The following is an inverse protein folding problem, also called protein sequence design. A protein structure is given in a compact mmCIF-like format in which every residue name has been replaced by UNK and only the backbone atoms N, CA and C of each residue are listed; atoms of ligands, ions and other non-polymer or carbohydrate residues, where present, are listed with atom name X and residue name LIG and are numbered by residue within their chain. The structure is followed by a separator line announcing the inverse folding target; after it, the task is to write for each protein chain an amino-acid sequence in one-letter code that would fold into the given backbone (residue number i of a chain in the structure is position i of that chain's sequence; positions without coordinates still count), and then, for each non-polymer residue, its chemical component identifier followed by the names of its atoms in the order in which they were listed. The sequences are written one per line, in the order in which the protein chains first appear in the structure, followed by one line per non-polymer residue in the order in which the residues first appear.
data_IF_312186746556
#
_entry.id   IF_312186746556
#
_cell.length_a   1.000
_cell.length_b   1.000
_cell.length_c   1.000
_cell.angle_alpha   90.00
_cell.angle_beta   90.00
_cell.angle_gamma   90.00
#
_symmetry.space_group_name_H-M   'P 1'
#
loop_
_entity.id
_entity.type
_entity.pdbx_description
1 polymer ?
#
# COMPACT_ATOMS: atom_id res chain seq x y z
N UNK A 1 1.62 -8.31 19.62
CA UNK A 1 0.78 -7.83 20.94
C UNK A 1 0.44 -6.52 19.57
N UNK A 2 -0.48 -5.93 19.79
CA UNK A 2 -2.17 -5.60 19.25
C UNK A 2 -1.80 -4.50 18.37
N UNK A 3 -3.09 -4.35 17.23
CA UNK A 3 -4.41 -4.17 17.41
C UNK A 3 -4.82 -2.95 17.45
N UNK A 4 -5.28 -2.53 16.11
CA UNK A 4 -6.03 -1.22 16.05
C UNK A 4 -7.50 -1.48 16.89
N UNK A 5 -7.62 -0.38 17.61
CA UNK A 5 -9.25 0.12 18.07
C UNK A 5 -8.93 1.42 18.70
N UNK A 6 -8.72 2.50 18.44
CA UNK A 6 -9.23 3.79 18.95
C UNK A 6 -9.94 4.82 17.87
N UNK A 7 -10.93 4.82 17.63
CA UNK A 7 -11.41 6.75 17.23
C UNK A 7 -12.82 6.55 17.21
N UNK A 8 -13.51 6.83 18.59
CA UNK A 8 -14.91 7.14 19.05
C UNK A 8 -15.27 8.88 18.15
N UNK A 9 -16.17 9.19 17.79
CA UNK A 9 -17.18 10.01 17.78
C UNK A 9 -16.82 11.36 16.18
N UNK A 10 -17.78 11.17 15.48
CA UNK A 10 -18.36 12.81 14.74
C UNK A 10 -19.61 12.50 15.16
N UNK A 11 -20.29 13.61 15.73
CA UNK A 11 -21.45 13.79 15.72
C UNK A 11 -21.85 14.88 15.02
N UNK A 12 -22.36 15.25 14.46
CA UNK A 12 -22.64 16.61 13.11
C UNK A 12 -24.10 16.71 13.06
N UNK A 13 -25.54 17.28 13.56
CA UNK A 13 -26.00 18.39 13.16
C UNK A 13 -27.48 18.49 12.16
N UNK A 14 -28.04 17.95 13.37
CA UNK A 14 -29.74 19.06 13.29
C UNK A 14 -29.95 19.75 12.26
N UNK A 15 -31.03 18.81 11.07
CA UNK A 15 -32.12 19.02 10.35
C UNK A 15 -33.01 20.28 11.26
N UNK A 16 -32.91 21.11 10.88
CA UNK A 16 -34.15 22.21 10.97
C UNK A 16 -35.02 22.22 9.98
N UNK A 17 -36.40 21.91 9.77
CA UNK A 17 -37.33 22.12 8.62
C UNK A 17 -38.39 21.17 8.97
N UNK A 18 -39.24 20.66 9.62
CA UNK A 18 -40.50 20.30 9.93
C UNK A 18 -41.71 21.23 9.45
N UNK A 19 -42.12 20.74 8.28
CA UNK A 19 -42.97 21.63 7.41
C UNK A 19 -44.47 21.31 8.45
N UNK A 20 -45.42 21.99 9.16
CA UNK A 20 -46.29 22.02 9.49
C UNK A 20 -47.02 21.41 8.32
N UNK A 21 -48.32 20.38 8.37
CA UNK A 21 -49.26 20.38 7.58
C UNK A 21 -50.68 21.23 8.61
N UNK A 22 -51.31 21.99 7.93
CA UNK A 22 -52.74 22.23 9.29
C UNK A 22 -53.97 21.55 7.79
N UNK A 23 -54.32 20.71 8.13
CA UNK A 23 -55.82 20.15 8.22
C UNK A 23 -56.99 19.89 9.59
N UNK A 24 -57.83 20.64 9.78
CA UNK A 24 -58.90 21.04 10.84
C UNK A 24 -59.41 21.74 10.66
N UNK A 25 -60.72 21.64 10.53
CA UNK A 25 -61.79 22.63 10.65
C UNK A 25 -62.04 22.82 11.95
N UNK A 26 -62.58 24.58 12.18
CA UNK A 26 -64.14 25.23 12.93
C UNK A 26 -63.32 26.67 12.90
N UNK A 27 -65.17 27.01 11.62
CA UNK A 27 -66.27 27.56 12.61
C UNK A 27 -66.08 28.71 13.17
N UNK A 28 -66.91 29.96 12.93
CA UNK A 28 -67.50 30.76 13.97
C UNK A 28 -68.72 31.97 12.92
N UNK A 29 -69.63 31.60 13.44
CA UNK A 29 -70.91 32.52 12.62
C UNK A 29 -70.49 33.76 12.23
N UNK A 30 -70.74 34.30 11.20
CA UNK A 30 -71.88 35.63 11.28
C UNK A 30 -73.37 35.86 10.59
N UNK A 31 -74.42 35.98 10.80
CA UNK A 31 -75.45 36.80 9.73
C UNK A 31 -76.16 37.78 10.58
N UNK A 32 -76.58 38.56 10.15
CA UNK A 32 -76.55 38.86 8.96
C UNK A 32 -76.96 40.83 8.90
N UNK A 33 -77.62 41.51 7.80
CA UNK A 33 -78.71 42.16 7.57
C UNK A 33 -78.93 42.39 6.36
N UNK A 34 -80.58 41.75 6.82
CA UNK A 34 -81.63 42.07 5.31
C UNK A 34 -82.00 43.46 4.77
N UNK A 35 -82.00 43.54 3.29
CA UNK A 35 -82.80 44.47 2.39
C UNK A 35 -82.09 44.76 1.63
N UNK A 36 -82.32 44.72 0.12
CA UNK A 36 -83.56 45.04 -0.13
C UNK A 36 -83.93 44.19 -1.44
N UNK A 37 -84.94 43.98 -1.65
CA UNK A 37 -85.74 43.38 -3.09
C UNK A 37 -85.54 44.57 -3.96
N UNK A 38 -85.00 44.55 -4.91
CA UNK A 38 -85.33 45.39 -6.40
C UNK A 38 -85.60 44.38 -7.35
N UNK A 39 -86.90 44.90 -7.36
CA UNK A 39 -87.52 44.29 -8.77
C UNK A 39 -87.12 44.63 -9.59
N UNK A 40 -87.01 43.17 -11.06
CA UNK A 40 -86.71 43.26 -12.06
C UNK A 40 -87.48 44.71 -12.57
N UNK A 41 -86.48 45.41 -12.96
CA UNK A 41 -86.90 46.56 -14.31
C UNK A 41 -85.86 47.00 -15.37
N UNK A 42 -85.64 47.78 -16.47
CA UNK A 42 -85.29 47.93 -17.36
C UNK A 42 -84.09 48.15 -17.33
N UNK A 43 -82.99 47.38 -18.36
CA UNK A 43 -81.71 47.58 -19.21
C UNK A 43 -82.01 48.56 -19.74
N UNK A 44 -81.79 49.68 -19.60
CA UNK A 44 -81.72 50.97 -20.40
C UNK A 44 -80.17 51.60 -19.80
N UNK A 45 -78.78 51.74 -20.46
CA UNK A 45 -77.97 52.55 -20.63
C UNK A 45 -77.27 53.17 -19.20
N UNK A 46 -76.39 52.38 -18.99
CA UNK A 46 -75.09 53.06 -18.59
C UNK A 46 -73.60 51.99 -19.30
N UNK A 47 -74.18 52.26 -20.48
CA UNK A 47 -72.72 51.25 -21.76
C UNK A 47 -71.85 52.67 -22.62
N UNK A 48 -71.57 53.29 -21.46
CA UNK A 48 -69.89 54.03 -21.92
C UNK A 48 -68.55 53.64 -20.80
N UNK A 49 -68.82 53.16 -19.68
CA UNK A 49 -67.70 52.81 -18.99
C UNK A 49 -67.08 51.05 -19.25
N UNK A 50 -68.33 50.85 -19.70
CA UNK A 50 -67.79 49.08 -19.16
C UNK A 50 -66.57 48.94 -20.65
N UNK A 51 -66.68 49.89 -21.65
CA UNK A 51 -66.22 49.75 -23.05
C UNK A 51 -64.67 50.12 -22.27
N UNK A 52 -64.14 50.87 -21.71
CA UNK A 52 -62.83 51.49 -21.10
C UNK A 52 -62.27 50.69 -19.98
N UNK A 53 -63.42 49.79 -19.49
CA UNK A 53 -62.35 48.72 -18.35
C UNK A 53 -61.95 47.52 -19.23
N UNK A 54 -62.95 46.85 -20.09
CA UNK A 54 -62.98 45.62 -20.72
C UNK A 54 -61.18 46.02 -21.88
N UNK A 55 -61.71 47.23 -22.10
CA UNK A 55 -59.91 47.23 -22.79
C UNK A 55 -58.54 47.07 -22.04
N UNK A 56 -58.82 47.95 -20.76
CA UNK A 56 -57.85 47.74 -19.60
C UNK A 56 -57.95 46.27 -19.20
N UNK A 57 -58.56 45.36 -19.16
CA UNK A 57 -58.62 44.24 -18.62
C UNK A 57 -57.80 43.33 -20.11
N UNK A 58 -58.38 43.70 -21.22
CA UNK A 58 -57.17 42.90 -22.48
C UNK A 58 -55.46 43.61 -22.30
N UNK A 59 -55.68 44.58 -21.98
CA UNK A 59 -54.29 45.21 -22.22
C UNK A 59 -53.39 44.44 -20.84
N UNK A 60 -54.28 44.59 -19.64
CA UNK A 60 -53.63 43.58 -18.43
C UNK A 60 -53.37 42.21 -18.52
N UNK A 61 -54.34 41.54 -19.42
CA UNK A 61 -53.92 39.90 -19.60
C UNK A 61 -53.06 39.80 -20.91
N UNK A 62 -53.02 40.92 -21.77
CA UNK A 62 -52.04 41.08 -22.62
C UNK A 62 -50.46 40.99 -21.77
N UNK A 63 -50.73 41.76 -20.87
CA UNK A 63 -49.01 42.04 -20.47
C UNK A 63 -48.62 41.23 -18.51
N UNK A 64 -49.82 39.96 -19.09
CA UNK A 64 -49.46 38.84 -17.82
C UNK A 64 -49.34 38.20 -18.66
N UNK A 65 -49.78 37.45 -19.97
CA UNK A 65 -49.40 37.05 -21.07
C UNK A 65 -47.73 37.24 -21.37
N UNK A 66 -47.51 38.19 -22.03
CA UNK A 66 -45.87 38.59 -22.07
C UNK A 66 -45.00 38.58 -20.93
N UNK A 67 -45.02 38.82 -19.52
CA UNK A 67 -44.56 38.56 -18.58
C UNK A 67 -44.65 36.79 -18.18
N UNK A 68 -45.46 36.40 -18.72
CA UNK A 68 -45.88 34.38 -18.44
C UNK A 68 -44.79 33.83 -19.51
N UNK A 69 -44.93 34.94 -20.95
CA UNK A 69 -43.54 34.18 -21.66
C UNK A 69 -42.17 34.90 -21.66
N UNK A 70 -42.06 35.70 -20.50
CA UNK A 70 -40.37 35.87 -20.45
C UNK A 70 -40.08 35.05 -19.19
N UNK A 71 -40.94 34.36 -18.58
CA UNK A 71 -40.74 33.56 -17.63
C UNK A 71 -39.63 32.66 -17.54
N UNK A 72 -38.70 32.18 -16.94
CA UNK A 72 -38.02 31.20 -17.67
C UNK A 72 -38.56 30.29 -17.29
N UNK A 73 -38.70 29.23 -18.25
CA UNK A 73 -39.33 28.07 -18.01
C UNK A 73 -38.81 26.79 -17.73
N UNK A 74 -39.25 25.99 -17.32
CA UNK A 74 -38.51 24.69 -16.37
C UNK A 74 -37.46 23.90 -17.55
N UNK A 75 -37.74 24.17 -18.99
CA UNK A 75 -37.00 23.61 -19.60
C UNK A 75 -36.04 24.31 -19.90
N UNK A 76 -35.66 25.53 -19.82
CA UNK A 76 -34.53 26.48 -19.63
C UNK A 76 -33.63 26.23 -18.64
N UNK A 77 -34.29 25.90 -17.35
CA UNK A 77 -33.64 25.40 -16.35
C UNK A 77 -32.94 24.28 -16.38
N UNK A 78 -33.79 23.21 -17.17
CA UNK A 78 -33.09 22.29 -17.43
C UNK A 78 -31.86 22.08 -18.25
N UNK A 79 -31.99 22.95 -19.26
CA UNK A 79 -31.06 22.77 -20.07
C UNK A 79 -29.90 23.76 -19.27
N UNK A 80 -30.14 24.58 -19.19
CA UNK A 80 -29.26 25.33 -18.53
C UNK A 80 -27.87 24.38 -16.96
N UNK A 81 -28.94 23.36 -16.43
CA UNK A 81 -28.57 22.81 -16.07
C UNK A 81 -27.39 21.62 -16.14
N UNK A 82 -27.93 21.20 -17.66
CA UNK A 82 -27.31 20.00 -18.07
C UNK A 82 -25.87 20.39 -19.25
N UNK A 83 -26.25 22.16 -19.56
CA UNK A 83 -24.73 22.81 -19.49
C UNK A 83 -23.88 23.10 -19.11
N UNK A 84 -24.25 23.12 -17.35
CA UNK A 84 -23.62 23.32 -16.56
C UNK A 84 -22.70 21.99 -15.91
N UNK A 85 -22.90 21.28 -16.20
CA UNK A 85 -22.17 20.39 -15.97
C UNK A 85 -22.20 18.96 -17.26
N UNK A 86 -21.56 19.46 -17.71
CA UNK A 86 -21.38 18.42 -19.40
C UNK A 86 -20.57 16.79 -18.70
N UNK A 87 -21.26 16.15 -18.81
CA UNK A 87 -20.43 14.81 -18.47
C UNK A 87 -18.86 14.96 -18.84
N UNK A 88 -18.40 15.55 -20.20
CA UNK A 88 -17.48 15.13 -20.60
C UNK A 88 -16.42 15.68 -19.59
N UNK A 89 -16.78 17.17 -19.29
CA UNK A 89 -15.58 18.16 -18.08
C UNK A 89 -15.70 17.55 -16.67
N UNK A 90 -16.10 16.84 -16.33
CA UNK A 90 -16.26 15.47 -15.55
C UNK A 90 -15.21 14.06 -15.01
N UNK A 91 -15.82 13.31 -16.22
CA UNK A 91 -15.16 12.42 -16.73
C UNK A 91 -13.83 13.21 -16.91
N UNK A 92 -13.02 14.50 -17.88
CA UNK A 92 -11.89 14.32 -18.30
C UNK A 92 -10.97 14.74 -16.99
N UNK A 93 -11.97 15.48 -15.79
CA UNK A 93 -11.59 15.44 -14.37
C UNK A 93 -11.08 14.22 -13.65
N UNK A 94 -11.89 13.43 -13.68
CA UNK A 94 -11.94 12.28 -12.92
C UNK A 94 -10.75 11.55 -13.50
N UNK A 95 -10.86 11.08 -14.81
CA UNK A 95 -9.72 10.49 -15.68
C UNK A 95 -8.23 11.41 -15.14
N UNK A 96 -8.25 12.89 -14.79
CA UNK A 96 -6.62 13.35 -14.71
C UNK A 96 -6.34 12.87 -13.57
N UNK A 97 -7.43 13.16 -12.52
CA UNK A 97 -7.41 12.62 -11.04
C UNK A 97 -6.52 10.76 -10.81
N UNK A 98 -7.52 10.40 -11.66
CA UNK A 98 -6.56 8.69 -11.76
C UNK A 98 -6.05 8.30 -12.45
N UNK A 99 -5.43 8.72 -13.29
CA UNK A 99 -4.00 9.19 -14.20
C UNK A 99 -3.01 9.61 -13.12
N UNK A 100 -3.21 10.62 -12.31
CA UNK A 100 -2.03 11.14 -11.86
C UNK A 100 -1.97 10.33 -10.43
N UNK A 101 -3.00 10.03 -10.13
CA UNK A 101 -3.29 8.67 -8.72
C UNK A 101 -2.13 7.34 -9.13
N UNK A 102 -2.26 6.51 -10.03
CA UNK A 102 -1.38 5.83 -10.69
C UNK A 102 -0.34 5.97 -10.87
N UNK A 103 -0.03 6.93 -11.68
CA UNK A 103 1.40 7.60 -12.05
C UNK A 103 1.89 7.58 -10.35
N UNK A 104 1.58 8.08 -9.62
CA UNK A 104 2.43 8.83 -8.35
C UNK A 104 2.01 7.21 -7.22
N UNK A 105 1.34 6.32 -7.56
CA UNK A 105 1.46 5.01 -6.61
C UNK A 105 2.91 3.99 -8.07
N UNK A 106 2.93 4.33 -8.79
CA UNK A 106 3.41 3.54 -9.53
C UNK A 106 5.03 3.88 -9.27
N UNK A 107 5.58 5.16 -9.29
CA UNK A 107 6.54 5.81 -8.78
C UNK A 107 6.46 5.22 -7.45
N UNK A 108 6.22 5.77 -6.23
CA UNK A 108 6.27 4.81 -4.97
C UNK A 108 6.50 3.81 -4.74
N UNK A 109 5.81 2.68 -5.84
CA UNK A 109 6.20 1.38 -5.79
C UNK A 109 7.21 1.13 -5.97
N UNK A 110 7.90 1.67 -7.47
CA UNK A 110 9.07 1.53 -7.78
C UNK A 110 10.30 1.94 -7.02
N UNK A 111 10.29 3.04 -6.26
CA UNK A 111 11.46 3.25 -5.23
C UNK A 111 11.22 2.47 -4.07
N UNK A 112 10.42 2.37 -3.58
CA UNK A 112 10.15 1.29 -2.60
C UNK A 112 10.87 0.11 -3.23
N UNK A 113 10.53 -0.31 -4.22
CA UNK A 113 11.03 -2.02 -4.19
C UNK A 113 12.91 -2.00 -4.69
N UNK A 114 12.71 -0.85 -5.52
CA UNK A 114 14.29 -0.58 -5.91
C UNK A 114 15.36 -0.11 -4.02
N UNK A 115 14.58 0.68 -3.32
CA UNK A 115 15.10 0.34 -2.11
C UNK A 115 15.45 -0.60 -1.52
N UNK A 116 14.40 -1.74 -1.83
CA UNK A 116 14.54 -2.96 -0.93
C UNK A 116 15.44 -3.52 -1.56
N UNK A 117 15.37 -3.79 -2.75
CA UNK A 117 16.39 -4.50 -3.55
C UNK A 117 17.56 -3.91 -3.29
N UNK A 118 18.18 -2.58 -3.72
CA UNK A 118 19.45 -2.17 -3.28
C UNK A 118 20.08 -2.46 -1.82
N UNK A 119 19.23 -2.32 -0.78
CA UNK A 119 19.50 -2.83 0.81
C UNK A 119 19.99 -4.43 0.84
N UNK A 120 19.15 -4.75 0.50
CA UNK A 120 19.11 -6.34 -0.08
C UNK A 120 20.40 -6.75 -0.28
N UNK A 121 20.64 -6.54 -1.91
CA UNK A 121 21.82 -6.49 -2.66
C UNK A 121 22.86 -6.41 -1.59
N UNK A 122 23.19 -4.61 -0.89
CA UNK A 122 24.29 -4.52 -0.38
C UNK A 122 24.96 -5.54 0.86
N UNK A 123 23.70 -6.03 1.59
CA UNK A 123 23.70 -7.01 3.19
C UNK A 123 24.19 -8.65 2.45
N UNK A 124 23.93 -9.00 1.36
CA UNK A 124 24.12 -9.98 0.54
C UNK A 124 25.67 -9.98 0.32
N UNK A 125 25.81 -8.83 -0.37
CA UNK A 125 27.52 -8.30 -1.08
C UNK A 125 28.30 -8.40 0.52
N UNK A 126 27.95 -7.72 1.36
CA UNK A 126 28.78 -7.94 2.91
C UNK A 126 28.79 -9.58 3.04
N UNK A 127 28.09 -10.00 3.54
CA UNK A 127 27.79 -11.30 3.58
C UNK A 127 29.00 -12.29 2.46
N UNK A 128 28.66 -12.09 1.42
CA UNK A 128 29.69 -12.89 0.03
C UNK A 128 31.11 -12.67 0.68
N UNK A 129 31.30 -10.87 0.58
CA UNK A 129 32.86 -10.78 1.01
C UNK A 129 33.31 -11.14 2.59
N UNK A 130 32.48 -11.01 3.65
CA UNK A 130 32.77 -12.03 4.74
C UNK A 130 33.09 -13.79 4.62
N UNK A 131 32.22 -14.08 3.67
CA UNK A 131 32.68 -15.65 3.43
C UNK A 131 33.84 -15.91 2.46
N UNK A 132 34.39 -14.84 1.61
CA UNK A 132 35.21 -15.07 0.94
C UNK A 132 36.97 -14.84 1.86
N UNK A 133 36.55 -13.69 2.73
CA UNK A 133 37.86 -13.76 3.61
C UNK A 133 38.10 -15.04 4.54
N UNK A 134 37.08 -15.39 5.34
CA UNK A 134 37.00 -16.92 6.03
C UNK A 134 36.96 -17.90 5.09
N UNK A 135 37.10 -17.76 3.71
CA UNK A 135 37.14 -19.04 2.97
C UNK A 135 39.05 -19.13 2.90
N UNK A 136 39.18 -17.96 2.49
CA UNK A 136 40.81 -17.56 2.69
C UNK A 136 41.73 -17.95 3.80
N UNK A 137 40.92 -17.60 4.54
CA UNK A 137 41.62 -17.84 6.20
C UNK A 137 41.85 -19.33 6.51
N UNK A 138 40.35 -19.93 5.67
CA UNK A 138 40.28 -21.53 6.22
C UNK A 138 41.47 -22.23 5.12
N UNK A 139 41.64 -21.65 4.09
CA UNK A 139 42.43 -22.24 3.13
C UNK A 139 43.77 -22.15 3.36
N UNK A 140 44.35 -21.10 3.80
CA UNK A 140 45.58 -20.72 4.86
C UNK A 140 46.11 -21.63 6.03
N UNK A 141 45.12 -22.22 6.27
CA UNK A 141 45.45 -23.31 7.85
C UNK A 141 45.49 -23.81 7.65
N UNK A 142 44.38 -24.44 6.72
CA UNK A 142 45.12 -25.91 5.67
C UNK A 142 46.33 -25.59 5.21
N UNK A 143 46.81 -25.07 4.08
CA UNK A 143 48.14 -24.95 3.69
C UNK A 143 49.43 -25.19 4.86
N UNK A 144 48.90 -24.54 6.03
CA UNK A 144 49.82 -24.29 7.65
C UNK A 144 50.18 -25.78 7.83
N UNK A 145 48.60 -26.83 8.38
CA UNK A 145 49.05 -27.96 8.46
C UNK A 145 49.47 -29.03 7.64
N UNK A 146 49.11 -29.17 6.04
CA UNK A 146 49.33 -29.68 5.53
C UNK A 146 51.40 -29.55 5.55
N UNK A 147 51.73 -28.95 5.38
CA UNK A 147 52.97 -28.52 5.45
C UNK A 147 53.75 -28.99 7.41
N UNK A 148 52.91 -28.98 8.38
CA UNK A 148 53.11 -29.50 9.54
C UNK A 148 53.06 -30.85 9.72
N UNK A 149 51.66 -31.09 8.71
CA UNK A 149 52.39 -32.95 8.37
C UNK A 149 53.24 -33.63 7.23
N UNK A 150 53.54 -32.96 6.21
CA UNK A 150 54.78 -33.02 5.52
C UNK A 150 56.04 -33.07 6.93
N UNK A 151 56.06 -32.62 7.90
CA UNK A 151 57.33 -32.31 8.95
C UNK A 151 57.09 -33.46 9.48
N UNK A 152 55.63 -33.51 9.90
CA UNK A 152 56.36 -34.92 10.45
C UNK A 152 56.13 -36.45 10.16
N UNK A 153 55.35 -36.35 8.92
CA UNK A 153 56.06 -37.56 7.99
C UNK A 153 57.21 -37.62 7.66
N UNK A 154 58.13 -36.82 7.24
CA UNK A 154 59.97 -36.77 7.56
C UNK A 154 60.12 -37.14 8.64
N UNK A 155 59.81 -36.60 9.81
CA UNK A 155 60.44 -37.28 11.52
C UNK A 155 60.57 -38.34 11.76
N UNK A 156 58.97 -38.83 11.41
CA UNK A 156 58.83 -40.52 11.26
C UNK A 156 59.62 -41.22 10.50
N UNK A 157 60.01 -41.13 9.60
CA UNK A 157 60.45 -41.95 8.34
C UNK A 157 62.15 -41.60 8.88
N UNK A 158 62.72 -41.01 9.59
CA UNK A 158 63.70 -40.72 9.78
C UNK A 158 63.75 -41.28 11.22
N UNK A 159 63.18 -41.46 12.52
CA UNK A 159 63.11 -42.22 13.56
C UNK A 159 63.01 -43.57 13.06
N UNK A 160 62.10 -43.94 12.09
CA UNK A 160 62.05 -45.33 12.20
C UNK A 160 63.09 -45.42 10.84
N UNK A 161 64.01 -45.10 10.14
CA UNK A 161 65.21 -45.93 9.86
C UNK A 161 65.70 -45.64 10.86
N UNK A 162 66.36 -44.92 11.91
CA UNK A 162 67.18 -45.17 12.71
C UNK A 162 66.83 -46.05 13.58
N UNK A 163 65.81 -46.28 14.07
CA UNK A 163 65.51 -47.55 14.79
C UNK A 163 65.96 -49.14 14.15
N UNK A 164 65.94 -48.80 12.55
CA UNK A 164 66.19 -49.98 11.88
C UNK A 164 67.94 -50.22 11.95
N UNK A 165 68.24 -48.97 11.63
CA UNK A 165 69.83 -49.19 12.12
C UNK A 165 70.13 -49.67 13.35
N UNK A 166 70.00 -49.12 14.36
CA UNK A 166 69.75 -49.59 15.59
C UNK A 166 69.73 -50.56 16.04
N UNK A 167 68.64 -51.74 15.62
CA UNK A 167 68.39 -52.89 15.68
C UNK A 167 69.31 -53.30 14.64
N UNK A 168 69.84 -53.27 13.62
CA UNK A 168 70.74 -53.98 12.35
C UNK A 168 72.56 -54.16 13.48
N UNK A 169 72.62 -52.64 14.12
CA UNK A 169 73.77 -52.78 14.73
C UNK A 169 73.74 -54.03 16.43
N UNK A 170 72.47 -53.84 16.92
CA UNK A 170 72.85 -54.50 17.87
C UNK A 170 72.85 -56.28 17.74
N UNK A 171 72.08 -56.60 16.76
CA UNK A 171 72.38 -57.98 16.26
C UNK A 171 73.84 -58.34 15.56
N UNK A 172 74.16 -57.07 15.03
CA UNK A 172 75.46 -57.91 14.86
C UNK A 172 76.48 -57.94 15.90
N UNK A 173 76.56 -57.10 17.08
CA UNK A 173 77.26 -56.98 18.86
C UNK A 173 76.62 -58.21 19.07
N UNK A 174 75.31 -58.77 18.75
CA UNK A 174 74.93 -60.16 19.46
C UNK A 174 75.61 -61.10 19.09
N UNK A 175 75.75 -61.35 17.36
CA UNK A 175 76.47 -62.04 16.63
C UNK A 175 78.03 -62.35 16.83
N UNK A 176 78.22 -61.01 17.16
CA UNK A 176 80.07 -60.79 17.46
C UNK A 176 80.17 -61.91 19.12
N UNK A 177 79.52 -61.38 19.67
CA UNK A 177 79.63 -61.84 21.07
C UNK A 177 79.34 -63.10 21.18
N UNK A 178 78.36 -63.99 20.61
CA UNK A 178 77.56 -65.06 20.67
C UNK A 178 78.65 -65.77 19.55
N UNK A 179 79.78 -65.20 18.41
CA UNK A 179 80.80 -66.04 18.19
C UNK A 179 81.72 -66.47 19.06
N UNK A 180 82.15 -65.50 19.74
CA UNK A 180 83.32 -64.90 20.48
C UNK A 180 83.25 -66.04 21.72
N UNK A 181 82.01 -66.28 22.42
CA UNK A 181 81.77 -67.18 23.09
C UNK A 181 81.96 -68.54 23.20
N UNK A 182 81.43 -69.32 21.54
CA UNK A 182 82.01 -70.32 20.64
C UNK A 182 83.26 -70.68 20.97
N UNK A 183 83.67 -69.84 20.37
CA UNK A 183 85.28 -69.85 20.29
C UNK A 183 85.97 -70.21 21.62
N UNK A 184 85.85 -69.60 22.33
CA UNK A 184 86.19 -69.62 23.84
C UNK A 184 85.39 -71.17 24.63
N UNK A 185 84.46 -71.27 24.55
CA UNK A 185 84.07 -72.45 25.24
C UNK A 185 84.80 -74.03 24.57
N UNK A 186 85.08 -74.06 23.17
CA UNK A 186 85.72 -74.84 22.15
C UNK A 186 87.00 -75.63 22.46
N UNK A 187 87.62 -73.53 22.96
CA UNK A 187 88.75 -73.86 23.61
C UNK A 187 89.54 -74.44 24.49
N UNK A 188 88.27 -74.53 25.46
CA UNK A 188 88.42 -74.90 27.30
C UNK A 188 88.28 -76.28 26.90
N UNK A 189 87.54 -76.87 26.06
CA UNK A 189 86.98 -78.17 25.85
C UNK A 189 88.47 -79.13 25.03
N UNK A 190 89.40 -78.59 24.66
CA UNK A 190 90.68 -78.88 23.94
C UNK A 190 91.57 -79.31 25.11
N UNK A 191 91.57 -78.61 26.48
CA UNK A 191 92.67 -79.07 27.52
C UNK A 191 91.75 -79.90 28.70
#
# INVERSE_FOLDING_TARGET
MPGDSNQKGVKTVQTMLASKKPGAKESSQEKPPKQNKRTHSDVADESLECTDSMTSIQSTLSEIKKALQETVTKDDLSSAIHCLVQQKDLKDIVTNIVKQLLLTFEKNLSEKVEAKVRKTTGKLQDQLDFLMIDNENLRERVRAKDKSIEKLEEQVSDNNNRAIEAIKLGNSIVESITSECLITQKGLIKY
#
